data_IF_048672417037
#
_entry.id   IF_048672417037
#
_cell.length_a   1.000
_cell.length_b   1.000
_cell.length_c   1.000
_cell.angle_alpha   90.00
_cell.angle_beta   90.00
_cell.angle_gamma   90.00
#
_symmetry.space_group_name_H-M   'P 1'
#
loop_
_entity.id
_entity.type
_entity.pdbx_description
1 polymer ?
#
# COMPACT_ATOMS: atom_id res chain seq x y z
N UNK A 1 -2.85 -16.42 -2.65
CA UNK A 1 -4.39 -16.36 -2.93
C UNK A 1 -4.99 -14.90 -3.66
N UNK A 2 -4.29 -14.14 -4.28
CA UNK A 2 -4.66 -12.93 -5.10
C UNK A 2 -6.20 -12.97 -4.21
N UNK A 3 -6.55 -11.64 -3.48
CA UNK A 3 -7.28 -11.15 -3.14
C UNK A 3 -7.54 -9.64 -2.46
N UNK A 4 -9.01 -9.27 -2.29
CA UNK A 4 -9.30 -7.79 -2.19
C UNK A 4 -9.79 -8.02 -0.60
N UNK A 5 -9.87 -8.70 -0.40
CA UNK A 5 -10.03 -8.83 1.71
C UNK A 5 -9.02 -7.86 2.09
N UNK A 6 -7.18 -8.55 2.26
CA UNK A 6 -6.47 -7.68 2.84
C UNK A 6 -6.14 -6.22 2.71
N UNK A 7 -6.50 -5.59 1.47
CA UNK A 7 -6.63 -4.51 1.07
C UNK A 7 -8.03 -3.54 2.41
N UNK A 8 -9.24 -4.37 2.29
CA UNK A 8 -10.58 -3.55 2.80
C UNK A 8 -9.72 -4.17 4.64
N UNK A 9 -9.27 -4.70 4.99
CA UNK A 9 -8.87 -5.29 6.41
C UNK A 9 -7.99 -4.31 6.92
N UNK A 10 -6.83 -4.33 5.90
CA UNK A 10 -5.99 -2.71 6.46
C UNK A 10 -6.58 -1.58 6.52
N UNK A 11 -7.68 -1.30 5.50
CA UNK A 11 -7.92 0.09 5.26
C UNK A 11 -8.97 -0.20 6.89
N UNK A 12 -10.29 -0.59 7.10
CA UNK A 12 -10.90 -0.81 8.17
C UNK A 12 -9.54 -0.17 9.64
N UNK A 13 -8.75 -0.99 9.58
CA UNK A 13 -7.31 -0.38 10.50
C UNK A 13 -7.03 0.93 10.62
N UNK A 14 -6.86 1.13 9.24
CA UNK A 14 -6.10 2.34 9.38
C UNK A 14 -7.42 3.52 9.28
N UNK A 15 -8.82 3.54 9.07
CA UNK A 15 -9.51 4.25 9.55
C UNK A 15 -9.71 4.35 10.95
N UNK A 16 -9.82 2.87 11.62
CA UNK A 16 -10.00 3.16 12.81
C UNK A 16 -8.48 4.22 14.09
N UNK A 17 -7.10 3.84 13.19
CA UNK A 17 -6.37 4.70 13.83
C UNK A 17 -6.57 5.99 13.52
N UNK A 18 -7.11 6.40 12.29
CA UNK A 18 -7.38 7.74 12.14
C UNK A 18 -8.59 8.18 12.94
N UNK A 19 -9.89 7.65 13.41
CA UNK A 19 -10.88 8.06 14.16
C UNK A 19 -10.18 8.23 15.70
N UNK A 20 -9.22 7.26 15.97
CA UNK A 20 -8.33 7.43 17.44
C UNK A 20 -8.08 8.57 17.64
N UNK A 21 -6.95 8.86 16.32
CA UNK A 21 -6.01 10.17 16.35
C UNK A 21 -6.83 11.35 16.03
N UNK A 22 -8.17 11.36 15.94
CA UNK A 22 -8.80 12.29 16.36
C UNK A 22 -9.51 12.85 17.28
N UNK A 23 -9.58 11.47 18.16
CA UNK A 23 -10.12 11.79 19.82
C UNK A 23 -9.03 12.11 20.43
N UNK A 24 -8.16 11.37 20.43
CA UNK A 24 -6.78 11.20 21.73
C UNK A 24 -5.72 12.78 21.90
N UNK A 25 -6.03 13.16 20.61
CA UNK A 25 -4.52 14.43 20.43
C UNK A 25 -4.95 15.35 21.54
N UNK A 26 -4.34 15.88 22.19
CA UNK A 26 -4.71 17.00 22.99
C UNK A 26 -4.98 18.38 22.79
N UNK A 27 -5.45 19.15 23.60
CA UNK A 27 -5.58 20.37 23.27
C UNK A 27 -4.96 21.23 23.56
N UNK A 28 -4.41 21.84 22.70
CA UNK A 28 -2.98 23.12 22.56
C UNK A 28 -3.13 23.70 21.41
N UNK A 29 -2.15 24.61 21.24
CA UNK A 29 -1.89 25.98 20.13
C UNK A 29 -1.86 25.23 19.08
N UNK A 30 -1.29 23.56 18.93
CA UNK A 30 -0.96 22.94 17.65
C UNK A 30 -1.91 22.15 17.08
N UNK A 31 -2.67 21.90 18.01
CA UNK A 31 -3.80 20.49 17.78
C UNK A 31 -4.62 20.25 16.62
N UNK A 32 -4.67 21.88 15.84
CA UNK A 32 -4.96 21.19 14.49
C UNK A 32 -4.08 20.80 13.34
N UNK A 33 -2.91 21.25 13.45
CA UNK A 33 -2.08 20.97 12.65
C UNK A 33 -1.46 19.59 13.07
N UNK A 34 -1.10 19.12 14.39
CA UNK A 34 -0.83 17.77 14.97
C UNK A 34 -1.99 16.92 14.32
N UNK A 35 -3.55 17.31 14.77
CA UNK A 35 -4.78 16.29 14.08
C UNK A 35 -4.76 16.20 12.53
N UNK A 36 -4.15 17.02 11.69
CA UNK A 36 -4.35 16.83 9.84
C UNK A 36 -3.09 16.38 9.69
N UNK A 37 -2.38 16.25 9.97
CA UNK A 37 -0.63 15.55 10.23
C UNK A 37 -0.56 14.72 10.24
N UNK A 38 -1.27 13.81 10.86
CA UNK A 38 -1.16 12.68 11.47
C UNK A 38 -2.36 11.75 10.69
N UNK A 39 -3.27 12.31 10.19
CA UNK A 39 -4.14 11.93 8.57
C UNK A 39 -3.47 11.81 8.05
N UNK A 40 -3.17 12.99 6.88
CA UNK A 40 -2.27 13.12 6.09
C UNK A 40 -1.55 12.03 5.67
N UNK A 41 0.08 11.51 6.79
CA UNK A 41 0.30 10.28 7.20
C UNK A 41 -0.04 8.72 7.03
N UNK A 42 -1.52 8.82 7.85
CA UNK A 42 -1.99 7.83 7.52
C UNK A 42 -2.68 6.77 6.27
N UNK A 43 -3.06 8.20 5.58
CA UNK A 43 -3.73 8.36 4.59
C UNK A 43 -2.37 7.87 3.22
N UNK A 44 -1.50 8.31 3.55
CA UNK A 44 -0.16 8.31 2.11
C UNK A 44 0.41 7.46 2.46
N UNK A 45 0.57 6.69 3.40
CA UNK A 45 1.00 5.51 3.82
C UNK A 45 0.24 4.39 3.10
N UNK A 46 -1.28 4.12 3.49
CA UNK A 46 -1.74 3.87 2.58
C UNK A 46 -2.22 3.35 1.22
N UNK A 47 -2.44 4.11 0.96
CA UNK A 47 -2.35 4.05 -0.80
C UNK A 47 -1.33 3.91 -1.44
N UNK A 48 -0.21 4.35 -0.61
CA UNK A 48 1.26 3.64 -1.25
C UNK A 48 1.52 2.12 -1.12
N UNK A 49 0.93 1.69 -0.23
CA UNK A 49 0.78 -0.01 -0.02
C UNK A 49 -0.11 -0.33 -0.91
N UNK A 50 -1.53 0.22 -0.87
CA UNK A 50 -2.57 -0.29 -1.25
C UNK A 50 -2.13 -0.43 -2.96
N UNK A 51 -1.50 0.43 -3.41
CA UNK A 51 -1.20 0.74 -4.89
C UNK A 51 -0.03 -0.07 -5.06
N UNK A 52 0.75 -0.54 -4.87
CA UNK A 52 1.72 -1.38 -4.68
C UNK A 52 1.34 -2.93 -4.27
N UNK A 53 0.66 -3.37 -3.81
CA UNK A 53 -0.88 -4.47 -3.51
C UNK A 53 -0.96 -4.74 -4.66
N UNK A 54 -1.81 -4.26 -5.12
CA UNK A 54 -2.92 -4.19 -6.37
C UNK A 54 -2.11 -3.98 -8.24
N UNK A 55 -1.27 -3.88 -8.06
CA UNK A 55 -0.23 -3.82 -8.84
C UNK A 55 0.70 -5.56 -9.41
N UNK A 56 0.44 -6.12 -8.25
CA UNK A 56 1.19 -7.35 -8.34
C UNK A 56 -0.47 -8.44 -8.23
N UNK A 57 -1.10 -8.34 -8.10
CA UNK A 57 -2.95 -8.57 -7.98
C UNK A 57 -3.10 -9.83 -9.80
N UNK A 58 -2.26 -9.11 -10.44
CA UNK A 58 -2.77 -9.46 -11.37
C UNK A 58 -1.88 -9.46 -12.48
N UNK A 59 -0.21 -9.78 -12.59
CA UNK A 59 1.04 -9.56 -13.41
C UNK A 59 0.52 -10.08 -14.52
N UNK A 60 1.10 -9.16 -15.47
CA UNK A 60 1.31 -9.24 -17.08
C UNK A 60 3.01 -9.57 -17.43
N UNK A 61 3.29 -9.04 -16.33
CA UNK A 61 4.81 -9.69 -16.37
C UNK A 61 5.53 -10.74 -15.26
N UNK A 62 6.17 -11.66 -15.93
CA UNK A 62 6.79 -13.08 -15.05
C UNK A 62 8.52 -12.44 -14.55
N UNK A 63 8.54 -12.66 -13.39
CA UNK A 63 10.19 -12.64 -12.89
C UNK A 63 11.24 -13.24 -13.90
N UNK A 64 11.97 -12.89 -14.83
CA UNK A 64 12.90 -13.74 -15.38
C UNK A 64 14.61 -13.64 -14.78
N UNK A 65 15.13 -14.37 -15.46
CA UNK A 65 16.72 -14.76 -14.31
C UNK A 65 17.37 -15.40 -15.45
N UNK A 66 18.19 -14.64 -16.11
CA UNK A 66 19.67 -14.92 -17.03
C UNK A 66 20.97 -15.63 -15.90
N UNK A 67 20.93 -15.56 -15.41
CA UNK A 67 21.52 -16.18 -14.51
C UNK A 67 21.24 -18.14 -14.23
N UNK A 68 20.02 -18.09 -14.02
CA UNK A 68 19.06 -19.39 -13.95
C UNK A 68 18.68 -20.00 -15.54
N UNK A 69 18.65 -19.20 -16.51
CA UNK A 69 18.73 -19.73 -17.66
C UNK A 69 19.32 -18.84 -19.00
N UNK A 70 20.64 -19.47 -19.44
CA UNK A 70 21.20 -18.72 -20.05
C UNK A 70 21.19 -19.29 -21.80
N UNK A 71 21.06 -19.96 -21.96
CA UNK A 71 20.70 -20.88 -23.75
C UNK A 71 19.36 -20.32 -24.32
N UNK A 72 18.69 -18.92 -23.80
CA UNK A 72 17.98 -18.19 -24.09
C UNK A 72 18.06 -16.85 -24.90
N UNK A 73 17.74 -16.67 -26.29
CA UNK A 73 17.33 -15.40 -26.85
C UNK A 73 16.29 -14.58 -26.02
N UNK A 74 16.22 -13.22 -26.25
CA UNK A 74 14.97 -12.79 -25.53
C UNK A 74 13.91 -12.60 -26.46
N UNK A 75 13.35 -13.79 -26.52
CA UNK A 75 11.82 -14.08 -26.84
C UNK A 75 11.05 -13.16 -25.52
N UNK A 76 10.79 -11.72 -26.00
CA UNK A 76 9.62 -11.01 -24.76
C UNK A 76 8.29 -11.93 -25.02
N UNK A 77 8.06 -12.66 -23.35
CA UNK A 77 7.17 -14.02 -23.38
C UNK A 77 5.87 -13.30 -23.73
N UNK A 78 4.83 -13.49 -24.63
CA UNK A 78 3.90 -12.49 -24.93
C UNK A 78 2.45 -13.24 -24.84
N UNK A 79 2.34 -13.78 -23.56
CA UNK A 79 0.92 -14.57 -23.32
C UNK A 79 1.30 -16.05 -23.57
#
# INVERSE_FOLDING_TARGET
MASVLPVIFILVIVLGLMACGFLFVPKGPNQTTIRSAIMLTLASCYLMWMITYMAQLHPLITPYCKECYPDDEIHFVPL
#
